data_IF_192608866311
#
_entry.id   IF_192608866311
#
_cell.length_a   1.000
_cell.length_b   1.000
_cell.length_c   1.000
_cell.angle_alpha   90.00
_cell.angle_beta   90.00
_cell.angle_gamma   90.00
#
_symmetry.space_group_name_H-M   'P 1'
#
loop_
_entity.id
_entity.type
_entity.pdbx_description
1 polymer ?
#
# COMPACT_ATOMS: atom_id res chain seq x y z
N UNK A 1 -1.97 12.04 -15.36
CA UNK A 1 -0.89 12.50 -14.14
C UNK A 1 0.29 11.78 -14.79
N UNK A 2 1.41 12.38 -14.74
CA UNK A 2 2.79 11.93 -15.13
C UNK A 2 3.51 11.49 -13.95
N UNK A 3 4.33 10.22 -14.27
CA UNK A 3 4.81 9.58 -13.23
C UNK A 3 5.87 10.48 -12.27
N UNK A 4 6.39 11.25 -13.39
CA UNK A 4 7.66 12.19 -12.52
C UNK A 4 6.41 13.43 -11.69
N UNK A 5 5.04 13.39 -11.52
CA UNK A 5 4.70 14.61 -10.54
C UNK A 5 4.63 13.50 -9.24
N UNK A 6 3.78 12.00 -9.43
CA UNK A 6 4.02 11.59 -8.36
C UNK A 6 5.07 11.07 -7.67
N UNK A 7 6.32 10.82 -8.30
CA UNK A 7 7.75 11.12 -7.76
C UNK A 7 7.71 12.35 -6.70
N UNK A 8 7.58 13.46 -7.06
CA UNK A 8 7.70 14.44 -6.60
C UNK A 8 6.79 14.92 -5.42
N UNK A 9 5.50 14.60 -5.61
CA UNK A 9 4.48 14.24 -4.85
C UNK A 9 5.00 13.70 -3.76
N UNK A 10 5.19 12.38 -3.66
CA UNK A 10 6.04 11.52 -2.52
C UNK A 10 7.55 12.28 -1.96
N UNK A 11 7.90 12.33 -2.87
CA UNK A 11 8.97 13.04 -2.56
C UNK A 11 9.04 14.34 -1.27
N UNK A 12 7.80 14.88 -1.78
CA UNK A 12 7.57 16.42 -0.79
C UNK A 12 6.60 15.76 0.62
N UNK A 13 6.58 14.83 0.57
CA UNK A 13 4.92 14.07 1.55
C UNK A 13 6.58 13.08 2.41
N UNK A 14 7.40 12.78 2.17
CA UNK A 14 8.48 12.00 2.62
C UNK A 14 9.48 13.30 3.32
N UNK A 15 9.95 13.86 3.00
CA UNK A 15 10.30 15.48 3.73
C UNK A 15 9.56 16.37 4.77
N UNK A 16 8.71 16.04 4.95
CA UNK A 16 7.50 16.70 5.87
C UNK A 16 7.45 15.65 6.84
N UNK A 17 7.73 14.13 6.63
CA UNK A 17 7.38 13.12 7.31
C UNK A 17 8.19 13.37 8.50
N UNK A 18 10.09 13.93 8.40
CA UNK A 18 10.55 14.67 9.74
C UNK A 18 9.91 15.02 10.92
N UNK A 19 8.95 16.18 10.60
CA UNK A 19 8.18 16.41 11.38
C UNK A 19 7.10 16.40 11.66
N UNK A 20 6.15 15.54 11.42
CA UNK A 20 4.93 14.98 11.64
C UNK A 20 5.04 13.00 12.59
N UNK A 21 6.17 13.05 12.10
CA UNK A 21 6.22 11.47 12.67
C UNK A 21 6.21 11.14 14.27
N UNK A 22 6.16 12.03 14.80
CA UNK A 22 6.33 11.63 16.40
C UNK A 22 4.59 12.24 16.50
N UNK A 23 3.66 12.33 15.55
CA UNK A 23 2.27 12.27 16.13
C UNK A 23 1.31 11.26 15.50
N UNK A 24 0.82 10.15 15.55
CA UNK A 24 1.03 9.03 15.59
C UNK A 24 -0.55 9.16 14.04
N UNK A 25 -1.14 9.69 14.41
CA UNK A 25 -2.22 10.58 13.39
C UNK A 25 -1.47 10.62 11.55
N UNK A 26 -0.85 11.70 11.83
CA UNK A 26 0.01 12.62 11.02
C UNK A 26 1.00 10.87 9.81
N UNK A 27 1.28 10.44 11.16
CA UNK A 27 1.99 9.06 10.12
C UNK A 27 0.93 8.30 9.66
N UNK A 28 -0.12 8.00 10.46
CA UNK A 28 -1.15 7.20 9.53
C UNK A 28 -1.44 7.61 8.32
N UNK A 29 -1.64 9.13 8.59
CA UNK A 29 -2.37 10.26 7.14
C UNK A 29 -0.86 10.15 6.24
N UNK A 30 0.04 9.83 6.16
CA UNK A 30 1.24 9.71 5.41
C UNK A 30 1.06 8.34 4.47
N UNK A 31 1.13 7.11 5.39
CA UNK A 31 1.37 6.08 5.06
C UNK A 31 -0.16 6.11 3.97
N UNK A 32 -1.05 6.33 3.96
CA UNK A 32 -2.52 6.22 3.28
C UNK A 32 -2.20 7.08 1.99
N UNK A 33 -1.13 8.49 2.05
CA UNK A 33 -1.12 8.87 0.95
C UNK A 33 -0.22 8.39 0.25
N UNK A 34 0.96 7.47 0.62
CA UNK A 34 1.64 7.13 -0.10
C UNK A 34 1.22 5.77 -0.87
N UNK A 35 -0.02 5.25 0.36
CA UNK A 35 -0.40 3.77 -0.39
C UNK A 35 -1.24 3.91 -1.66
N UNK A 36 -2.04 5.19 -1.92
CA UNK A 36 -2.41 6.12 -3.05
C UNK A 36 -1.56 5.80 -4.27
N UNK A 37 -0.12 6.40 -4.17
CA UNK A 37 0.93 6.32 -5.06
C UNK A 37 1.12 5.10 -4.97
N UNK A 38 1.71 4.47 -4.19
CA UNK A 38 2.20 3.13 -4.34
C UNK A 38 0.96 2.20 -5.77
N UNK A 39 -0.10 2.31 -5.01
CA UNK A 39 -1.18 1.27 -5.95
C UNK A 39 -0.97 1.50 -7.66
N UNK A 40 -1.21 3.17 -7.93
CA UNK A 40 -0.88 3.74 -9.22
C UNK A 40 0.90 3.40 -9.98
N UNK A 41 1.81 3.23 -9.24
CA UNK A 41 2.81 3.04 -9.50
C UNK A 41 3.08 1.29 -9.79
N UNK A 42 2.52 0.60 -9.05
CA UNK A 42 1.92 -0.52 -9.10
C UNK A 42 1.25 -1.25 -10.64
N UNK A 43 0.26 -0.44 -10.92
CA UNK A 43 -0.48 -0.20 -11.96
C UNK A 43 0.19 0.20 -13.28
N UNK A 44 1.32 1.04 -12.74
CA UNK A 44 1.57 1.31 -14.49
C UNK A 44 3.18 1.00 -14.26
N UNK A 45 3.28 -0.37 -13.85
CA UNK A 45 4.53 -1.36 -13.79
C UNK A 45 5.74 -0.39 -13.34
N UNK A 46 5.70 0.96 -12.61
CA UNK A 46 6.49 1.22 -11.93
C UNK A 46 7.17 1.45 -10.80
N UNK A 47 7.71 -0.28 -10.86
CA UNK A 47 8.09 -1.37 -9.68
C UNK A 47 9.36 -1.00 -9.05
N UNK A 48 10.38 -0.16 -9.23
CA UNK A 48 11.36 0.55 -9.03
C UNK A 48 10.78 1.53 -7.52
N UNK A 49 9.53 2.38 -8.18
CA UNK A 49 9.22 3.37 -7.41
C UNK A 49 8.44 2.98 -6.34
N UNK A 50 7.39 1.72 -7.10
CA UNK A 50 6.51 1.31 -5.96
C UNK A 50 6.96 0.67 -4.61
N UNK A 51 8.06 -0.42 -4.91
CA UNK A 51 9.10 -1.09 -4.44
C UNK A 51 9.89 0.16 -2.87
N UNK A 52 10.34 1.17 -3.72
CA UNK A 52 10.92 2.39 -2.65
C UNK A 52 9.94 2.86 -1.46
N UNK A 53 9.05 3.16 -2.02
CA UNK A 53 7.66 3.74 -1.01
C UNK A 53 7.15 2.41 -0.50
N UNK A 54 6.53 1.31 -0.96
CA UNK A 54 6.39 0.52 -0.17
C UNK A 54 7.66 0.38 1.15
N UNK A 55 8.58 0.28 1.20
CA UNK A 55 9.76 0.19 1.93
C UNK A 55 9.61 1.37 2.79
N UNK A 56 9.24 2.77 2.16
CA UNK A 56 9.29 3.08 3.18
C UNK A 56 8.26 3.81 4.04
N UNK A 57 6.96 2.89 3.55
CA UNK A 57 5.80 3.21 4.26
C UNK A 57 5.44 2.21 5.40
N UNK A 58 6.16 0.79 4.61
CA UNK A 58 7.15 -0.02 6.29
C UNK A 58 7.80 0.16 7.09
N UNK A 59 8.92 1.31 7.18
CA UNK A 59 9.81 1.99 8.11
C UNK A 59 8.83 2.84 8.96
N UNK A 60 7.69 3.47 8.55
CA UNK A 60 6.69 4.27 9.27
C UNK A 60 6.14 4.01 10.21
N UNK A 61 5.14 2.66 10.01
CA UNK A 61 4.54 2.08 10.71
C UNK A 61 4.97 1.48 11.88
N UNK A 62 4.22 0.89 13.08
CA UNK A 62 4.40 0.47 14.60
C UNK A 62 3.96 -1.17 14.46
N UNK A 63 4.76 -2.06 13.94
CA UNK A 63 3.60 -3.25 13.38
C UNK A 63 2.84 -3.91 14.39
N UNK A 64 3.39 -3.30 16.20
CA UNK A 64 2.18 -3.68 17.00
C UNK A 64 1.24 -3.21 17.38
N UNK A 65 1.10 -1.52 17.11
CA UNK A 65 0.06 -1.11 17.30
C UNK A 65 -0.89 -0.39 16.22
N UNK A 66 -0.38 -0.57 14.77
CA UNK A 66 -0.69 -0.11 13.39
C UNK A 66 -1.28 -1.13 12.94
N UNK A 67 -2.12 -2.22 13.29
CA UNK A 67 -2.64 -3.37 12.68
C UNK A 67 -2.82 -2.92 10.71
N UNK A 68 -3.98 -1.91 11.20
CA UNK A 68 -4.43 -1.28 9.90
C UNK A 68 -3.82 -1.27 8.88
N UNK A 69 -2.73 -0.17 9.30
CA UNK A 69 -1.52 0.05 8.00
C UNK A 69 -0.76 -1.37 7.80
N UNK A 70 -0.42 -1.76 8.67
CA UNK A 70 0.34 -3.06 8.48
C UNK A 70 -0.15 -4.09 7.86
N UNK A 71 -1.14 -4.78 7.82
CA UNK A 71 -2.09 -5.59 7.20
C UNK A 71 -2.36 -5.10 5.48
N UNK A 72 -2.91 -3.55 5.54
CA UNK A 72 -2.79 -3.13 3.62
C UNK A 72 -1.38 -3.03 3.60
N UNK A 73 -0.62 -2.45 4.13
CA UNK A 73 0.56 -2.49 3.39
C UNK A 73 1.29 -3.93 3.00
N UNK A 74 0.98 -4.84 3.85
CA UNK A 74 1.23 -6.35 3.59
C UNK A 74 0.51 -6.93 2.05
N UNK A 75 -0.88 -6.17 1.89
CA UNK A 75 -1.88 -6.31 0.45
C UNK A 75 -1.23 -5.64 -0.25
N UNK A 76 -0.63 -4.39 -0.37
CA UNK A 76 -0.04 -4.24 -1.77
C UNK A 76 1.49 -4.68 -1.48
N UNK A 77 2.43 -5.20 -1.04
CA UNK A 77 3.44 -6.33 -0.78
C UNK A 77 2.84 -7.14 -1.55
N UNK A 78 1.74 -7.57 -2.13
CA UNK A 78 1.40 -9.08 -2.05
C UNK A 78 0.61 -8.71 -3.80
N UNK A 79 0.23 -7.58 -4.04
CA UNK A 79 -0.15 -6.56 -4.95
C UNK A 79 1.30 -6.52 -6.10
N UNK A 80 1.80 -5.89 -5.88
CA UNK A 80 3.55 -5.83 -6.22
C UNK A 80 4.16 -7.27 -6.76
N UNK A 81 4.21 -8.09 -5.44
CA UNK A 81 4.68 -9.53 -6.46
C UNK A 81 4.18 -10.16 -7.05
N UNK A 82 2.77 -10.01 -7.17
CA UNK A 82 1.86 -10.46 -8.41
C UNK A 82 2.18 -9.68 -9.64
N UNK A 83 1.86 -8.82 -9.57
CA UNK A 83 2.36 -7.64 -10.70
C UNK A 83 4.06 -8.12 -11.54
N UNK A 84 5.00 -8.39 -10.56
CA UNK A 84 6.50 -8.65 -10.86
C UNK A 84 6.11 -10.34 -11.31
N UNK A 85 5.05 -11.15 -11.44
CA UNK A 85 5.17 -12.52 -12.06
C UNK A 85 4.81 -13.63 -10.36
N UNK A 86 4.96 -13.16 -9.38
CA UNK A 86 4.95 -13.97 -8.39
C UNK A 86 3.72 -14.28 -8.18
N UNK A 87 3.03 -15.79 -8.28
CA UNK A 87 1.44 -16.18 -8.20
C UNK A 87 1.28 -16.07 -6.21
N UNK A 88 2.34 -16.44 -5.61
CA UNK A 88 2.24 -16.31 -4.35
C UNK A 88 1.52 -14.78 -3.42
N UNK A 89 1.78 -13.35 -4.09
CA UNK A 89 1.38 -12.59 -4.02
C UNK A 89 -0.03 -12.53 -4.13
N UNK A 90 -0.85 -13.64 -4.92
CA UNK A 90 -1.89 -13.21 -4.92
C UNK A 90 -2.66 -14.04 -3.47
N UNK A 91 -2.40 -15.09 -3.08
CA UNK A 91 -2.26 -15.75 -1.48
C UNK A 91 -2.38 -14.96 -0.43
N UNK A 92 -1.11 -13.57 -0.59
CA UNK A 92 -1.25 -12.78 0.54
C UNK A 92 -1.70 -11.79 0.33
N UNK A 93 -2.28 -11.53 -1.00
CA UNK A 93 -3.71 -10.43 -1.25
C UNK A 93 -5.31 -10.74 -0.26
N UNK A 94 -5.46 -11.92 -0.98
CA UNK A 94 -6.43 -12.75 -0.60
C UNK A 94 -6.70 -12.90 0.90
N UNK A 95 -5.24 -13.42 1.79
CA UNK A 95 -4.91 -13.49 3.20
C UNK A 95 -5.49 -12.08 3.90
N UNK A 96 -4.90 -10.82 3.28
CA UNK A 96 -5.08 -9.76 3.75
C UNK A 96 -6.70 -9.06 3.95
N UNK A 97 -7.18 -9.56 2.40
CA UNK A 97 -8.90 -9.06 2.16
C UNK A 97 -9.40 -10.15 3.22
N UNK A 98 -9.34 -10.94 3.87
CA UNK A 98 -10.11 -11.98 4.83
C UNK A 98 -9.84 -11.14 6.44
N UNK A 99 -9.09 -10.79 6.19
CA UNK A 99 -8.56 -10.33 8.17
C UNK A 99 -9.32 -8.89 7.31
N UNK A 100 -9.29 -8.34 6.85
CA UNK A 100 -10.07 -7.16 6.47
C UNK A 100 -11.58 -7.00 6.74
N UNK A 101 -12.14 -7.96 5.96
CA UNK A 101 -13.42 -8.47 6.12
C UNK A 101 -13.85 -9.66 7.79
N UNK A 102 -12.44 -9.75 8.56
CA UNK A 102 -12.50 -10.39 9.78
C UNK A 102 -12.94 -9.12 10.69
N UNK A 103 -12.57 -7.81 10.42
CA UNK A 103 -12.27 -6.98 11.80
C UNK A 103 -13.32 -5.96 11.10
N UNK A 104 -14.57 -5.81 10.45
CA UNK A 104 -15.49 -5.18 10.02
C UNK A 104 -14.94 -4.05 9.37
N UNK A 105 -13.95 -4.62 8.41
CA UNK A 105 -13.41 -3.08 7.46
C UNK A 105 -13.87 -3.15 6.16
N UNK A 106 -15.08 -3.65 6.05
CA UNK A 106 -16.03 -4.14 4.93
C UNK A 106 -15.85 -3.22 3.44
N UNK A 107 -15.62 -1.40 3.37
CA UNK A 107 -15.77 -1.07 2.31
C UNK A 107 -14.10 -0.98 1.52
N UNK A 108 -13.05 -1.15 2.83
CA UNK A 108 -11.70 -1.56 2.23
C UNK A 108 -11.63 -3.06 1.52
N UNK A 109 -12.04 -4.13 2.28
CA UNK A 109 -12.27 -5.15 1.93
C UNK A 109 -12.58 -5.20 0.54
N UNK A 110 -14.03 -4.77 0.58
CA UNK A 110 -14.23 -4.87 -0.73
C UNK A 110 -13.39 -4.41 -1.83
N UNK A 111 -12.81 -2.95 -1.93
CA UNK A 111 -12.09 -2.93 -2.68
C UNK A 111 -10.99 -3.64 -3.01
N UNK A 112 -9.84 -4.44 -1.92
CA UNK A 112 -9.21 -5.30 -2.42
C UNK A 112 -9.66 -6.28 -3.11
N UNK A 113 -11.27 -6.89 -2.68
CA UNK A 113 -11.96 -8.30 -3.72
C UNK A 113 -11.82 -7.69 -4.58
N UNK A 114 -11.99 -6.27 -5.60
CA UNK A 114 -12.07 -5.63 -6.73
C UNK A 114 -10.81 -5.92 -7.57
N UNK A 115 -9.94 -5.23 -6.90
CA UNK A 115 -8.66 -5.57 -7.27
C UNK A 115 -8.60 -7.36 -7.81
N UNK A 116 -8.38 -7.60 -7.05
CA UNK A 116 -8.19 -9.26 -6.96
C UNK A 116 -9.09 -9.45 -8.18
N UNK A 117 -10.36 -9.48 -8.30
CA UNK A 117 -11.17 -9.72 -9.45
C UNK A 117 -10.45 -9.68 -10.60
N UNK A 118 -10.24 -8.04 -10.71
CA UNK A 118 -9.33 -7.56 -12.02
C UNK A 118 -8.44 -8.47 -12.61
N UNK A 119 -7.61 -8.53 -11.28
CA UNK A 119 -6.38 -9.09 -11.54
C UNK A 119 -6.83 -10.84 -12.41
N UNK A 120 -7.47 -11.90 -11.76
CA UNK A 120 -7.96 -12.73 -12.47
C UNK A 120 -8.47 -12.94 -13.79
N UNK A 121 -9.40 -12.07 -13.87
CA UNK A 121 -9.81 -11.99 -15.35
C UNK A 121 -9.15 -11.42 -16.24
N UNK A 122 -7.76 -10.86 -16.19
CA UNK A 122 -6.55 -10.95 -16.98
C UNK A 122 -5.69 -11.54 -17.18
#
# INVERSE_FOLDING_TARGET
MTVRLLETFAGEMVKRTQFYQEIPENRKLIIQMLLSVISVCIEKEHFSVALKLLNYADRLKNPEIDFFENAVIRYYRGYYLFKMGNSDGLATMEKCTEIMMFLDCYNVAQQMQDTIAKLKSN
#
